data_IF_016457673535
#
_entry.id   IF_016457673535
#
_cell.length_a   1.000
_cell.length_b   1.000
_cell.length_c   1.000
_cell.angle_alpha   90.00
_cell.angle_beta   90.00
_cell.angle_gamma   90.00
#
_symmetry.space_group_name_H-M   'P 1'
#
loop_
_entity.id
_entity.type
_entity.pdbx_description
1 polymer ?
#
# COMPACT_ATOMS: atom_id res chain seq x y z
N UNK A 1 1.81 6.59 -12.55
CA UNK A 1 2.21 6.89 -10.86
C UNK A 1 2.25 5.68 -10.63
N UNK A 2 1.68 4.74 -10.67
CA UNK A 2 1.77 3.18 -10.12
C UNK A 2 2.53 2.48 -10.32
N UNK A 3 3.16 2.52 -11.65
CA UNK A 3 4.61 1.99 -12.03
C UNK A 3 5.79 2.74 -11.63
N UNK A 4 5.72 3.93 -11.31
CA UNK A 4 6.82 4.14 -10.06
C UNK A 4 6.30 3.85 -8.34
N UNK A 5 5.37 3.44 -8.00
CA UNK A 5 4.92 2.67 -6.64
C UNK A 5 5.41 0.98 -6.74
N UNK A 6 5.78 0.71 -7.83
CA UNK A 6 6.06 -0.44 -8.15
C UNK A 6 7.73 -0.64 -8.18
N UNK A 7 8.40 0.73 -9.12
CA UNK A 7 9.60 0.77 -8.83
C UNK A 7 10.05 1.39 -7.61
N UNK A 8 9.43 1.73 -6.62
CA UNK A 8 10.15 1.84 -5.13
C UNK A 8 9.44 0.73 -4.45
N UNK A 9 9.18 0.48 -4.63
CA UNK A 9 8.75 -1.55 -3.91
C UNK A 9 9.49 -2.27 -4.06
N UNK A 10 10.47 -2.03 -5.47
CA UNK A 10 11.45 -3.04 -5.85
C UNK A 10 11.61 -4.74 -5.33
N UNK A 11 10.23 -5.06 -6.01
CA UNK A 11 9.73 -6.34 -5.91
C UNK A 11 10.65 -7.49 -6.49
N UNK A 12 10.91 -8.35 -5.83
CA UNK A 12 11.50 -9.29 -6.03
C UNK A 12 10.35 -10.77 -5.65
N UNK A 13 11.33 -12.14 -6.60
CA UNK A 13 10.23 -13.59 -5.74
C UNK A 13 10.43 -13.70 -4.40
N UNK A 14 10.96 -13.33 -3.80
CA UNK A 14 11.15 -13.70 -2.16
C UNK A 14 10.20 -12.33 -1.60
N UNK A 15 9.83 -11.81 -1.86
CA UNK A 15 9.22 -10.19 -1.64
C UNK A 15 8.42 -10.52 -1.26
N UNK A 16 7.39 -10.77 0.01
CA UNK A 16 6.14 -10.56 0.64
C UNK A 16 5.53 -8.96 0.37
N UNK A 17 4.60 -8.59 0.35
CA UNK A 17 3.34 -7.75 0.17
C UNK A 17 2.51 -7.07 0.51
N UNK A 18 2.31 -6.22 1.22
CA UNK A 18 0.87 -5.93 1.96
C UNK A 18 0.09 -4.53 0.81
N UNK A 19 -0.89 -4.44 0.45
CA UNK A 19 -1.20 -3.11 -0.63
C UNK A 19 -2.45 -2.85 0.30
N UNK A 20 -2.72 -1.94 0.64
CA UNK A 20 -3.42 -1.08 1.56
C UNK A 20 -4.50 -0.28 1.24
N UNK A 21 -5.78 -0.55 1.21
CA UNK A 21 -6.64 0.25 0.24
C UNK A 21 -6.41 -0.30 -1.54
N UNK A 22 -6.34 -1.34 -1.30
CA UNK A 22 -6.11 -1.81 -3.29
C UNK A 22 -7.40 -2.05 -3.82
N UNK A 23 -8.36 -1.68 -3.68
CA UNK A 23 -9.26 -1.13 -4.50
C UNK A 23 -9.57 -2.71 -5.20
N UNK A 24 -10.04 -2.42 -6.46
CA UNK A 24 -10.13 -3.86 -7.59
C UNK A 24 -8.73 -4.34 -7.95
N UNK A 25 -7.41 -3.92 -6.92
CA UNK A 25 -6.20 -4.74 -6.85
C UNK A 25 -5.05 -4.41 -8.25
N UNK A 26 -5.78 -3.60 -9.00
CA UNK A 26 -4.52 -2.67 -9.52
C UNK A 26 -3.22 -2.86 -9.23
N UNK A 27 -2.83 -2.54 -8.27
CA UNK A 27 -1.37 -2.23 -7.79
C UNK A 27 -1.00 -3.88 -7.19
N UNK A 28 -2.22 -4.79 -6.60
CA UNK A 28 -1.84 -6.02 -5.99
C UNK A 28 -1.37 -6.65 -6.92
N UNK A 29 -2.29 -7.10 -7.75
CA UNK A 29 -2.25 -7.83 -9.09
C UNK A 29 -0.56 -7.47 -9.37
N UNK A 30 -0.29 -6.28 -10.01
CA UNK A 30 0.83 -5.96 -10.55
C UNK A 30 2.03 -6.28 -9.57
N UNK A 31 1.88 -5.85 -8.80
CA UNK A 31 3.13 -6.67 -7.69
C UNK A 31 3.19 -8.03 -7.43
N UNK A 32 1.98 -9.09 -7.67
CA UNK A 32 2.18 -10.32 -7.46
C UNK A 32 2.76 -10.82 -8.67
N UNK A 33 2.82 -10.60 -9.75
CA UNK A 33 3.55 -10.92 -10.97
C UNK A 33 5.34 -11.57 -10.69
N UNK A 34 5.86 -10.90 -9.89
CA UNK A 34 7.12 -10.77 -9.29
C UNK A 34 6.99 -10.98 -8.04
N UNK A 35 6.15 -11.03 -7.23
CA UNK A 35 6.17 -11.04 -5.62
C UNK A 35 6.14 -12.56 -5.03
N UNK A 36 6.96 -13.13 -4.15
CA UNK A 36 6.20 -14.19 -3.12
C UNK A 36 4.91 -14.26 -2.80
N UNK A 37 4.32 -13.56 -2.40
CA UNK A 37 2.52 -13.20 -1.71
C UNK A 37 2.19 -11.54 -1.86
N UNK A 38 1.13 -11.40 -1.92
CA UNK A 38 0.40 -10.37 -2.02
C UNK A 38 -0.88 -10.66 -1.47
N UNK A 39 -0.88 -9.33 -0.32
CA UNK A 39 -2.12 -9.47 0.71
C UNK A 39 -2.66 -8.40 0.38
N UNK A 40 -4.14 -8.00 0.01
CA UNK A 40 -4.74 -6.74 -0.35
C UNK A 40 -5.93 -6.41 0.76
N UNK A 41 -5.87 -5.18 0.84
CA UNK A 41 -6.74 -4.93 2.06
C UNK A 41 -7.70 -3.46 1.40
N UNK A 42 -9.05 -3.87 1.36
CA UNK A 42 -9.80 -2.88 0.69
C UNK A 42 -11.46 -2.99 1.82
N UNK A 43 -11.90 -2.31 1.93
CA UNK A 43 -13.11 -1.75 2.38
C UNK A 43 -14.50 -2.11 2.15
N UNK A 44 -14.42 -2.01 0.48
CA UNK A 44 -15.43 -1.95 -0.37
C UNK A 44 -15.69 -3.43 -0.79
N UNK A 45 -16.42 -4.58 -0.44
CA UNK A 45 -16.61 -5.68 -0.29
C UNK A 45 -16.79 -5.81 -1.93
N UNK A 46 -17.45 -5.20 -2.47
CA UNK A 46 -17.51 -5.47 -4.51
C UNK A 46 -16.12 -5.14 -5.01
N UNK A 47 -15.34 -4.03 -4.49
CA UNK A 47 -14.39 -4.25 -5.11
C UNK A 47 -13.07 -4.89 -4.68
N UNK A 48 -13.03 -5.84 -4.01
CA UNK A 48 -12.62 -6.99 -3.34
C UNK A 48 -12.82 -8.51 -4.02
N UNK A 49 -14.31 -8.37 -4.73
CA UNK A 49 -14.93 -9.74 -5.34
C UNK A 49 -14.57 -9.09 -6.99
N UNK A 50 -14.56 -8.22 -7.25
CA UNK A 50 -13.39 -7.62 -8.86
C UNK A 50 -12.23 -7.84 -8.63
N UNK A 51 -11.44 -7.46 -7.55
CA UNK A 51 -9.91 -8.06 -7.39
C UNK A 51 -10.04 -9.88 -7.54
N UNK A 52 -10.93 -9.79 -6.85
CA UNK A 52 -10.64 -11.77 -6.90
C UNK A 52 -11.00 -12.06 -8.43
N UNK A 53 -11.68 -11.47 -9.28
CA UNK A 53 -11.73 -12.02 -10.69
C UNK A 53 -10.72 -11.61 -11.35
N UNK A 54 -10.84 -10.59 -11.17
CA UNK A 54 -9.02 -9.90 -12.08
C UNK A 54 -8.04 -10.97 -11.49
N UNK A 55 -7.92 -11.22 -10.50
CA UNK A 55 -6.66 -12.60 -10.05
C UNK A 55 -7.09 -13.75 -10.84
N UNK A 56 -8.01 -14.03 -11.12
CA UNK A 56 -8.41 -15.31 -12.03
C UNK A 56 -7.93 -15.29 -13.18
N UNK A 57 -8.62 -13.97 -13.93
CA UNK A 57 -8.38 -13.47 -15.55
C UNK A 57 -7.10 -13.10 -15.85
N UNK A 58 -5.67 -13.07 -14.41
CA UNK A 58 -4.99 -13.22 -15.13
C UNK A 58 -3.81 -13.97 -14.64
N UNK A 59 -4.30 -15.26 -14.10
CA UNK A 59 -3.83 -16.07 -13.61
C UNK A 59 -2.72 -16.07 -12.66
N UNK A 60 -3.04 -15.48 -11.56
CA UNK A 60 -2.72 -14.78 -10.36
C UNK A 60 -2.82 -15.57 -8.99
N UNK A 61 -2.08 -16.93 -8.71
CA UNK A 61 -2.70 -17.15 -7.43
C UNK A 61 -1.98 -17.06 -6.50
N UNK A 62 -1.09 -16.01 -5.77
CA UNK A 62 0.06 -15.63 -5.13
C UNK A 62 -1.20 -14.20 -3.98
N UNK A 63 -1.92 -13.78 -4.70
CA UNK A 63 -3.00 -12.50 -3.94
C UNK A 63 -4.13 -13.33 -3.26
N UNK A 64 -3.94 -12.60 -2.08
CA UNK A 64 -4.84 -12.87 -1.27
C UNK A 64 -5.93 -11.52 -0.79
N UNK A 65 -6.82 -11.29 -0.73
CA UNK A 65 -7.81 -9.49 -0.91
C UNK A 65 -9.02 -10.51 0.44
N UNK A 66 -8.74 -9.20 1.45
CA UNK A 66 -9.63 -8.67 2.71
C UNK A 66 -10.41 -7.72 2.42
N UNK A 67 -12.15 -7.70 2.37
CA UNK A 67 -12.68 -7.04 2.76
C UNK A 67 -13.49 -6.51 4.47
N UNK A 68 -12.42 -5.78 4.41
CA UNK A 68 -12.90 -5.00 5.46
C UNK A 68 -11.77 -3.65 5.67
N UNK A 69 -11.87 -3.00 6.47
CA UNK A 69 -11.62 -1.65 7.16
C UNK A 69 -9.67 -1.70 7.53
N UNK A 70 -8.95 -0.91 7.01
CA UNK A 70 -7.79 -1.39 7.07
C UNK A 70 -7.19 -1.34 8.41
N UNK A 71 -8.17 -0.15 9.63
CA UNK A 71 -7.79 -0.11 10.75
C UNK A 71 -8.21 -0.96 12.01
N UNK A 72 -9.32 -1.89 10.69
CA UNK A 72 -9.62 -3.06 11.49
C UNK A 72 -8.84 -4.55 11.44
N UNK A 73 -8.53 -4.74 10.12
CA UNK A 73 -7.69 -6.03 9.64
C UNK A 73 -6.51 -5.96 9.66
N UNK A 74 -5.90 -5.08 9.19
CA UNK A 74 -4.48 -4.87 9.31
C UNK A 74 -3.64 -4.98 10.65
N UNK A 75 -3.96 -4.73 11.87
CA UNK A 75 -3.74 -4.83 13.12
C UNK A 75 -3.66 -6.92 13.07
N UNK A 76 -5.18 -7.43 12.90
CA UNK A 76 -5.26 -8.80 13.44
C UNK A 76 -4.22 -9.19 12.54
N UNK A 77 -3.92 -8.99 11.41
CA UNK A 77 -3.39 -9.52 9.89
C UNK A 77 -1.49 -9.58 10.80
N UNK A 78 -1.23 -8.63 10.94
CA UNK A 78 -0.12 -8.65 11.84
C UNK A 78 0.51 -9.51 12.94
N UNK A 79 -0.84 -9.52 14.05
CA UNK A 79 -0.60 -9.95 15.60
C UNK A 79 -1.07 -11.82 14.79
N UNK A 80 -1.16 -12.00 13.96
CA UNK A 80 -1.69 -13.62 13.51
C UNK A 80 -0.01 -14.10 13.00
N UNK A 81 0.86 -13.33 12.44
CA UNK A 81 2.14 -13.13 11.76
C UNK A 81 2.47 -12.66 10.36
N UNK A 82 1.63 -11.82 9.84
CA UNK A 82 1.91 -11.42 8.67
C UNK A 82 3.17 -10.87 8.70
N UNK A 83 3.74 -10.93 8.31
CA UNK A 83 5.38 -9.98 7.87
C UNK A 83 5.66 -9.67 6.78
N UNK A 84 5.05 -8.25 6.12
CA UNK A 84 5.59 -8.19 4.80
C UNK A 84 6.51 -7.63 4.63
N UNK A 85 7.52 -7.43 4.13
CA UNK A 85 8.81 -6.77 3.68
C UNK A 85 8.39 -5.65 2.58
N UNK A 86 6.86 -5.23 2.37
CA UNK A 86 6.59 -4.05 1.67
C UNK A 86 5.72 -4.43 2.09
N UNK A 87 5.38 -2.42 2.32
CA UNK A 87 4.01 -2.02 1.94
C UNK A 87 3.59 -1.22 1.41
N UNK A 88 2.56 -1.19 0.24
CA UNK A 88 2.04 -0.02 -0.66
C UNK A 88 0.63 0.03 0.16
N UNK A 89 0.49 1.55 0.45
CA UNK A 89 -0.51 2.53 0.78
C UNK A 89 -1.15 3.53 -0.33
N UNK A 90 -2.57 3.23 -0.38
CA UNK A 90 -3.03 4.53 -1.49
C UNK A 90 -4.16 4.81 -0.87
N UNK A 91 -4.13 5.48 0.56
CA UNK A 91 -5.64 5.94 1.43
C UNK A 91 -6.11 7.09 0.54
N UNK A 92 -7.44 6.92 1.18
CA UNK A 92 -8.47 7.69 0.28
C UNK A 92 -7.76 9.58 1.01
N UNK A 93 -8.44 10.81 0.77
CA UNK A 93 -7.95 12.11 1.07
C UNK A 93 -7.76 12.31 2.55
N UNK A 94 -8.03 11.52 3.45
CA UNK A 94 -8.03 11.83 5.11
C UNK A 94 -6.81 11.33 5.49
N UNK A 95 -6.28 10.62 4.44
CA UNK A 95 -4.47 9.62 4.97
C UNK A 95 -5.33 8.77 5.50
N UNK A 96 -4.13 7.71 5.94
CA UNK A 96 -4.00 6.64 6.51
C UNK A 96 -4.65 7.03 8.65
N UNK A 97 -5.38 5.73 9.07
CA UNK A 97 -5.50 5.92 10.16
C UNK A 97 -4.29 5.21 11.05
N UNK A 98 -3.90 6.01 12.14
CA UNK A 98 -2.70 6.12 12.96
C UNK A 98 -2.73 4.33 13.63
N UNK A 99 -4.13 3.79 13.71
CA UNK A 99 -4.29 2.22 14.44
C UNK A 99 -3.45 1.37 13.23
N UNK A 100 -3.35 2.06 11.67
CA UNK A 100 -3.24 1.04 10.64
C UNK A 100 -1.37 1.21 10.95
N UNK A 101 -0.87 2.66 10.73
CA UNK A 101 0.25 2.80 10.54
C UNK A 101 1.27 2.21 11.98
N UNK A 102 0.05 2.20 13.07
CA UNK A 102 0.75 1.62 14.18
C UNK A 102 0.91 -0.07 13.79
N UNK A 103 0.28 -0.62 12.97
CA UNK A 103 0.42 -1.84 12.80
C UNK A 103 1.51 -2.30 12.10
N UNK A 104 1.49 -0.87 10.77
CA UNK A 104 2.88 -1.18 9.78
C UNK A 104 4.29 -1.02 10.50
N UNK A 105 4.09 -0.01 11.80
CA UNK A 105 5.36 0.01 12.44
C UNK A 105 5.89 -0.93 13.24
N UNK A 106 4.67 -1.91 13.82
CA UNK A 106 4.92 -3.49 14.57
C UNK A 106 5.41 -4.59 13.10
N UNK A 107 5.00 -4.57 11.76
CA UNK A 107 4.74 -5.21 11.00
C UNK A 107 6.50 -5.39 10.93
N UNK A 108 6.77 -3.93 10.88
CA UNK A 108 8.52 -3.71 10.43
C UNK A 108 8.66 -4.21 8.74
N UNK A 109 8.71 -3.95 7.51
CA UNK A 109 8.64 -3.58 6.55
C UNK A 109 10.28 -2.73 6.46
N UNK A 110 10.68 -3.31 5.38
CA UNK A 110 11.55 -3.34 4.86
C UNK A 110 11.80 -1.59 4.50
N UNK A 111 10.57 -1.48 3.48
CA UNK A 111 9.84 -0.45 2.70
C UNK A 111 8.72 0.06 2.92
N UNK A 112 7.94 1.24 2.85
CA UNK A 112 6.86 1.54 2.84
C UNK A 112 6.40 2.48 1.70
N UNK A 113 5.80 2.18 0.51
CA UNK A 113 5.48 3.15 0.03
C UNK A 113 4.21 3.58 -0.32
N UNK A 114 4.10 5.07 -0.16
CA UNK A 114 2.92 5.75 0.07
C UNK A 114 2.43 6.33 -1.13
N UNK A 115 1.54 6.17 -1.57
CA UNK A 115 0.92 7.20 -2.98
C UNK A 115 -0.30 7.98 -2.09
N UNK A 116 -0.59 9.20 -2.69
CA UNK A 116 -0.93 9.84 -2.42
C UNK A 116 -1.85 11.29 -2.88
N UNK A 117 -3.16 11.24 -3.12
CA UNK A 117 -4.08 12.72 -3.37
C UNK A 117 -3.97 14.01 -2.95
N UNK A 118 -3.12 13.78 -1.72
CA UNK A 118 -3.46 15.03 -0.67
C UNK A 118 -1.61 15.17 -0.31
N UNK A 119 -0.60 15.73 -0.27
CA UNK A 119 0.05 16.22 0.36
C UNK A 119 0.34 16.37 2.20
N UNK A 120 -1.09 17.13 2.18
CA UNK A 120 -0.66 17.48 3.46
C UNK A 120 -0.91 16.36 4.61
N UNK A 121 -1.96 15.52 3.93
CA UNK A 121 -2.32 14.13 5.06
C UNK A 121 -0.67 13.47 4.72
N UNK A 122 -0.20 13.04 3.75
CA UNK A 122 0.72 12.40 3.19
C UNK A 122 1.94 13.10 4.00
N UNK A 123 2.43 14.44 4.36
CA UNK A 123 3.17 14.68 5.41
C UNK A 123 2.97 14.42 6.83
N UNK A 124 1.37 14.01 7.44
CA UNK A 124 0.83 14.26 8.07
C UNK A 124 1.53 12.24 9.10
N UNK A 125 1.51 11.46 7.89
CA UNK A 125 1.71 10.37 8.23
C UNK A 125 2.43 9.97 7.84
N UNK A 126 3.69 10.38 6.79
CA UNK A 126 5.19 10.28 6.52
C UNK A 126 5.80 10.74 8.34
N UNK A 127 5.45 11.59 8.43
CA UNK A 127 6.16 12.51 9.82
C UNK A 127 6.00 11.19 10.93
N UNK A 128 4.71 10.57 11.18
CA UNK A 128 4.61 9.73 11.99
C UNK A 128 5.29 8.16 11.67
N UNK A 129 5.34 7.94 10.67
CA UNK A 129 6.39 6.88 10.53
C UNK A 129 7.70 7.21 10.73
N UNK A 130 8.16 8.26 10.30
CA UNK A 130 9.58 8.80 10.53
C UNK A 130 9.74 9.06 11.85
N UNK A 131 9.34 9.30 13.05
CA UNK A 131 9.74 9.89 14.01
C UNK A 131 9.58 7.61 14.81
N UNK A 132 9.27 6.81 14.04
CA UNK A 132 8.76 5.56 14.10
C UNK A 132 10.19 4.43 13.57
N UNK A 133 10.84 5.11 13.18
CA UNK A 133 12.20 4.68 12.56
C UNK A 133 12.49 4.69 10.92
N UNK A 134 10.99 5.51 10.10
CA UNK A 134 11.47 4.80 9.03
C UNK A 134 11.80 6.57 7.94
N UNK A 135 12.27 6.73 7.08
CA UNK A 135 13.36 7.72 6.78
C UNK A 135 12.99 8.02 4.95
N UNK A 136 11.78 9.46 4.36
CA UNK A 136 11.59 9.17 3.33
C UNK A 136 13.09 9.31 2.44
N UNK A 137 13.20 8.73 1.38
CA UNK A 137 14.31 8.42 0.48
C UNK A 137 13.81 8.68 -0.60
N UNK A 138 13.05 8.67 -1.23
CA UNK A 138 12.51 9.50 -2.57
C UNK A 138 11.18 9.80 -2.26
N UNK A 139 10.95 10.47 -3.41
CA UNK A 139 9.59 11.69 -3.80
C UNK A 139 9.23 11.83 -4.76
N UNK A 140 8.49 11.29 -5.87
CA UNK A 140 7.81 11.76 -6.65
C UNK A 140 6.30 12.10 -6.63
N UNK A 141 6.60 13.46 -7.42
CA UNK A 141 5.14 14.07 -7.83
C UNK A 141 4.38 13.96 -9.29
N UNK A 142 3.47 13.62 -9.36
CA UNK A 142 2.46 13.59 -10.54
C UNK A 142 1.65 14.54 -10.78
N UNK A 143 1.26 15.61 -11.86
CA UNK A 143 0.68 16.54 -12.03
C UNK A 143 0.00 15.65 -13.54
N UNK A 144 -1.37 15.04 -12.49
CA UNK A 144 -2.53 14.36 -13.03
C UNK A 144 -4.04 14.94 -13.74
N UNK A 145 -4.08 15.97 -12.75
CA UNK A 145 -5.43 16.86 -12.82
C UNK A 145 -4.89 18.59 -12.78
N UNK A 146 -4.36 19.04 -14.71
CA UNK A 146 -3.58 19.76 -14.72
C UNK A 146 -4.73 20.98 -14.58
N UNK A 147 -4.42 22.21 -14.28
CA UNK A 147 -5.27 23.52 -13.94
C UNK A 147 -5.97 23.56 -12.72
N UNK A 148 -5.71 22.09 -11.71
CA UNK A 148 -6.14 22.41 -10.61
C UNK A 148 -4.85 22.47 -9.87
N UNK A 149 -5.14 22.51 -7.85
CA UNK A 149 -4.20 22.34 -6.46
C UNK A 149 -3.98 20.55 -6.65
N UNK A 150 -4.51 20.08 -7.25
CA UNK A 150 -4.51 18.18 -6.71
C UNK A 150 -2.95 17.88 -7.72
N UNK A 151 -2.58 17.84 -6.56
CA UNK A 151 -1.21 16.86 -7.28
C UNK A 151 -0.86 15.32 -6.27
N UNK A 152 -0.62 14.37 -7.25
CA UNK A 152 -0.70 13.04 -6.78
C UNK A 152 0.93 13.11 -6.48
N UNK A 153 1.37 11.79 -5.33
CA UNK A 153 2.62 12.05 -4.85
C UNK A 153 2.99 10.69 -4.25
N UNK A 154 4.48 9.98 -4.94
CA UNK A 154 4.51 8.72 -4.77
C UNK A 154 6.10 8.62 -3.76
N UNK A 155 5.58 8.48 -2.51
CA UNK A 155 6.92 8.50 -1.58
C UNK A 155 7.14 7.26 -0.66
N UNK A 156 8.48 7.17 -1.22
CA UNK A 156 9.53 6.17 -0.81
C UNK A 156 9.71 6.17 0.73
N UNK A 157 9.23 5.51 1.58
CA UNK A 157 9.89 5.28 3.01
C UNK A 157 10.76 4.01 3.47
N UNK A 158 11.97 3.90 3.88
CA UNK A 158 12.88 2.99 4.27
C UNK A 158 13.16 2.59 5.62
N UNK A 159 13.92 1.93 6.68
CA UNK A 159 14.53 2.00 7.65
C UNK A 159 15.37 2.02 7.75
#
# INVERSE_FOLDING_TARGET
>A
MYSKALEYADIDENTSVMDIYCGIGTISLCAAKNAKSVVGVEIVERAIEDAKENAVKNDIENAIFYADSAENIVPKLIEKGERPDVVILDPPRKGSDESTLTAIIKAQPKRVVYVSCNPATLARDARFLNDNGYTITATTAFDLFPHTSHVETVCLMSK
#
